data_IF_227788090196
#
_entry.id   IF_227788090196
#
_cell.length_a   1.000
_cell.length_b   1.000
_cell.length_c   1.000
_cell.angle_alpha   90.00
_cell.angle_beta   90.00
_cell.angle_gamma   90.00
#
_symmetry.space_group_name_H-M   'P 1'
#
loop_
_entity.id
_entity.type
_entity.pdbx_description
1 polymer ?
#
# COMPACT_ATOMS: atom_id res chain seq x y z
N UNK A 1 12.03 -9.78 -1.85
CA UNK A 1 13.33 -9.05 -2.61
C UNK A 1 14.61 -8.19 -1.66
N UNK A 2 15.48 -8.36 -1.84
CA UNK A 2 16.46 -7.64 -0.70
C UNK A 2 17.61 -9.12 -0.23
N UNK A 3 17.19 -10.19 -0.21
CA UNK A 3 18.11 -11.45 0.44
C UNK A 3 17.26 -11.81 1.67
N UNK A 4 16.37 -11.23 1.98
CA UNK A 4 15.45 -11.49 3.25
C UNK A 4 15.17 -13.20 3.06
N UNK A 5 15.07 -14.17 2.55
CA UNK A 5 14.52 -15.31 2.32
C UNK A 5 12.91 -15.47 2.89
N UNK A 6 12.63 -14.87 4.02
CA UNK A 6 12.07 -15.26 4.59
C UNK A 6 10.38 -14.16 4.84
N UNK A 7 10.57 -13.22 3.97
CA UNK A 7 9.76 -11.65 3.82
C UNK A 7 9.18 -11.73 2.79
N UNK A 8 7.86 -12.02 2.71
CA UNK A 8 7.47 -11.38 1.45
C UNK A 8 7.03 -9.82 1.40
N UNK A 9 6.91 -9.18 -0.02
CA UNK A 9 6.96 -7.90 0.08
C UNK A 9 5.38 -7.74 -0.63
N UNK A 10 5.11 -6.47 -0.51
CA UNK A 10 4.11 -6.37 -1.25
C UNK A 10 3.47 -7.22 -2.60
N UNK A 11 4.23 -6.94 -3.16
CA UNK A 11 3.96 -7.56 -4.94
C UNK A 11 3.29 -8.72 -4.39
N UNK A 12 4.44 -9.82 -3.66
CA UNK A 12 3.93 -11.08 -3.18
C UNK A 12 2.29 -11.92 -2.62
N UNK A 13 2.49 -10.61 -1.46
CA UNK A 13 1.14 -10.71 -0.92
C UNK A 13 -0.24 -10.35 -1.84
N UNK A 14 -0.02 -9.33 -2.33
CA UNK A 14 -0.52 -8.96 -3.86
C UNK A 14 -1.29 -9.60 -4.48
N UNK A 15 -0.11 -10.61 -5.14
CA UNK A 15 -0.50 -11.51 -5.98
C UNK A 15 -0.70 -12.77 -5.56
N UNK A 16 -0.20 -13.29 -4.49
CA UNK A 16 -1.17 -14.34 -3.48
C UNK A 16 -2.62 -14.34 -2.79
N UNK A 17 -3.36 -12.42 -2.74
CA UNK A 17 -4.30 -12.75 -3.02
C UNK A 17 -5.35 -12.41 -3.46
N UNK A 18 -4.93 -12.30 -4.37
CA UNK A 18 -6.05 -11.88 -5.78
C UNK A 18 -5.98 -12.82 -7.05
N UNK A 19 -5.08 -13.87 -7.00
CA UNK A 19 -4.93 -15.18 -7.54
C UNK A 19 -6.51 -15.97 -7.26
N UNK A 20 -6.73 -15.64 -6.27
CA UNK A 20 -8.68 -16.37 -6.10
C UNK A 20 -9.26 -16.08 -7.54
N UNK A 21 -9.05 -14.80 -7.91
CA UNK A 21 -9.93 -13.91 -8.43
C UNK A 21 -9.73 -14.15 -10.17
N UNK A 22 -8.78 -14.71 -10.37
CA UNK A 22 -7.89 -15.11 -11.61
C UNK A 22 -6.98 -14.14 -11.97
N UNK A 23 -6.92 -12.96 -11.01
CA UNK A 23 -5.88 -12.17 -11.11
C UNK A 23 -4.36 -12.37 -11.32
N UNK A 24 -3.92 -12.48 -12.48
CA UNK A 24 -2.49 -12.94 -12.31
C UNK A 24 -1.38 -11.93 -11.93
N UNK A 25 0.21 -12.49 -11.67
CA UNK A 25 1.00 -11.33 -10.94
C UNK A 25 1.67 -10.25 -11.88
N UNK A 26 1.40 -10.86 -13.06
CA UNK A 26 1.50 -10.25 -14.56
C UNK A 26 0.29 -8.90 -14.58
N UNK A 27 -0.65 -8.59 -14.23
CA UNK A 27 -2.04 -8.20 -14.53
C UNK A 27 -2.04 -6.81 -13.13
N UNK A 28 -0.71 -7.24 -12.14
CA UNK A 28 -0.85 -6.40 -11.25
C UNK A 28 -0.62 -4.99 -11.81
N UNK A 29 -1.29 -3.61 -11.51
CA UNK A 29 -0.82 -2.46 -11.85
C UNK A 29 0.40 -1.93 -10.49
N UNK A 30 1.50 -0.47 -10.53
CA UNK A 30 1.82 -0.25 -9.53
C UNK A 30 0.97 0.19 -8.55
N UNK A 31 1.29 -0.22 -6.95
CA UNK A 31 0.83 -0.57 -5.93
C UNK A 31 0.30 1.32 -5.73
N UNK A 32 -0.53 1.53 -5.08
CA UNK A 32 -1.01 3.46 -5.29
C UNK A 32 -0.67 3.04 -2.81
N UNK A 33 0.30 3.24 -3.09
CA UNK A 33 1.35 3.48 -1.78
C UNK A 33 0.53 4.52 -0.49
N UNK A 34 -0.26 4.37 -0.16
CA UNK A 34 -1.44 4.98 1.04
C UNK A 34 -0.26 5.68 2.65
N UNK A 35 -0.31 6.65 2.38
CA UNK A 35 0.64 7.05 3.70
C UNK A 35 1.84 7.00 3.49
N UNK A 36 2.92 7.10 2.61
CA UNK A 36 3.77 6.99 2.06
C UNK A 36 4.27 8.27 1.89
N UNK A 37 5.84 8.77 2.52
CA UNK A 37 6.52 10.33 2.58
C UNK A 37 7.58 9.80 1.36
N UNK A 38 7.18 10.27 0.19
CA UNK A 38 8.26 10.34 -0.71
C UNK A 38 8.60 11.26 -0.98
N UNK A 39 10.50 11.69 -0.67
CA UNK A 39 10.82 12.87 -1.58
C UNK A 39 11.20 12.86 -2.83
N UNK A 40 11.47 14.06 -3.67
CA UNK A 40 12.16 13.55 -4.99
C UNK A 40 12.90 15.02 -4.57
N UNK A 41 14.17 14.66 -4.81
CA UNK A 41 15.06 16.26 -5.18
C UNK A 41 15.17 16.53 -6.35
N UNK A 42 14.77 17.90 -6.71
CA UNK A 42 14.61 18.20 -7.81
C UNK A 42 15.97 18.12 -8.71
N UNK A 43 17.19 18.23 -8.35
CA UNK A 43 18.34 18.72 -8.92
C UNK A 43 19.39 17.20 -9.51
N UNK A 44 19.25 16.28 -8.41
CA UNK A 44 19.85 15.34 -8.38
C UNK A 44 18.95 14.10 -8.95
N UNK A 45 17.49 13.92 -9.24
CA UNK A 45 16.52 13.38 -9.21
C UNK A 45 16.58 12.63 -8.21
N UNK A 46 17.20 12.46 -6.69
CA UNK A 46 17.29 11.23 -5.93
C UNK A 46 15.87 11.43 -5.11
N UNK A 47 15.57 9.85 -4.83
CA UNK A 47 14.66 9.66 -4.11
C UNK A 47 14.53 9.26 -2.95
N UNK A 48 14.13 10.16 -1.59
CA UNK A 48 14.18 9.71 -0.67
C UNK A 48 12.88 9.47 0.04
N UNK A 49 12.87 7.81 0.86
CA UNK A 49 12.19 7.06 1.66
C UNK A 49 12.08 7.83 2.84
N UNK A 50 11.07 8.60 3.75
CA UNK A 50 11.09 9.36 4.78
C UNK A 50 10.11 8.67 5.89
N UNK A 51 10.07 8.57 7.09
CA UNK A 51 9.13 8.48 7.85
C UNK A 51 7.74 8.89 7.60
N UNK A 52 6.38 8.45 7.43
CA UNK A 52 5.05 8.92 7.25
C UNK A 52 4.70 10.06 8.51
N UNK A 53 4.19 11.09 7.55
CA UNK A 53 3.74 12.20 8.09
C UNK A 53 2.47 11.75 9.03
N UNK A 54 1.45 10.81 8.88
CA UNK A 54 0.50 10.23 8.79
C UNK A 54 0.71 9.68 10.90
N UNK A 55 -0.71 9.74 11.40
CA UNK A 55 -0.95 9.67 12.79
C UNK A 55 -1.78 8.37 13.09
N UNK A 56 -1.99 7.73 14.08
CA UNK A 56 -3.17 7.16 14.48
C UNK A 56 -4.54 7.70 14.56
N UNK A 57 -5.30 7.63 13.23
CA UNK A 57 -6.52 7.67 13.14
C UNK A 57 -6.71 8.95 11.88
N UNK A 58 -5.79 9.09 11.58
CA UNK A 58 -5.83 9.27 10.08
C UNK A 58 -6.25 8.40 8.82
N UNK A 59 -6.81 8.82 7.97
CA UNK A 59 -7.31 7.95 7.05
C UNK A 59 -7.83 8.59 5.60
N UNK A 60 -7.76 8.27 4.85
CA UNK A 60 -8.60 8.44 3.35
C UNK A 60 -9.73 7.54 3.21
N UNK A 61 -10.51 8.48 2.47
CA UNK A 61 -11.50 7.58 1.79
C UNK A 61 -11.41 7.06 0.60
N UNK A 62 -12.22 6.27 -0.11
CA UNK A 62 -12.20 6.26 -1.99
C UNK A 62 -13.74 5.90 -2.00
N UNK A 63 -14.33 6.37 -3.17
CA UNK A 63 -15.97 6.07 -4.12
C UNK A 63 -14.82 5.47 -4.62
N UNK A 64 -15.83 3.79 -5.09
CA UNK A 64 -16.07 3.08 -5.82
C UNK A 64 -16.91 3.55 -7.60
N UNK A 65 -16.23 3.95 -8.39
CA UNK A 65 -17.06 4.52 -9.45
C UNK A 65 -17.95 3.34 -10.22
N UNK A 66 -17.71 1.98 -10.03
CA UNK A 66 -17.67 0.45 -10.71
C UNK A 66 -17.44 -0.62 -9.96
N UNK A 67 -18.17 -1.47 -9.83
CA UNK A 67 -17.74 -2.93 -9.61
C UNK A 67 -16.09 -3.07 -9.22
N UNK A 68 -15.68 -3.11 -8.26
CA UNK A 68 -14.20 -3.42 -8.08
C UNK A 68 -13.61 -4.55 -7.17
N UNK A 69 -12.33 -5.25 -7.80
CA UNK A 69 -11.99 -6.11 -6.89
C UNK A 69 -10.50 -4.73 -5.91
N UNK A 70 -11.08 -4.62 -4.57
CA UNK A 70 -9.73 -4.11 -3.83
C UNK A 70 -8.80 -4.96 -3.39
N UNK A 71 -7.75 -5.10 -3.12
CA UNK A 71 -6.75 -5.57 -2.62
C UNK A 71 -5.59 -4.41 -1.83
N UNK A 72 -5.59 -4.84 -0.40
CA UNK A 72 -5.04 -4.07 0.65
C UNK A 72 -3.33 -4.86 0.71
N UNK A 73 -2.28 -4.48 0.92
CA UNK A 73 -1.12 -5.39 1.31
C UNK A 73 -0.90 -4.06 2.56
N UNK A 74 -0.39 -4.53 3.56
CA UNK A 74 -0.32 -3.45 5.36
C UNK A 74 1.42 -3.75 4.71
N UNK A 75 2.10 -3.20 4.32
CA UNK A 75 3.37 -2.95 4.04
C UNK A 75 4.33 -3.56 4.65
N UNK A 76 4.96 -4.68 5.01
CA UNK A 76 5.73 -5.58 5.66
C UNK A 76 7.34 -4.49 6.00
N UNK A 77 7.38 -3.68 5.38
CA UNK A 77 8.74 -2.99 5.58
C UNK A 77 9.38 -2.24 6.66
N UNK A 78 9.67 -2.61 7.63
CA UNK A 78 10.30 -2.63 8.62
C UNK A 78 11.43 -2.28 9.37
N UNK A 79 12.90 -2.53 8.08
CA UNK A 79 14.01 -2.99 8.31
C UNK A 79 14.92 -2.55 7.45
N UNK A 80 14.57 -1.94 6.24
CA UNK A 80 15.52 -1.15 5.12
C UNK A 80 15.12 0.00 5.23
N UNK A 81 14.32 0.49 5.55
CA UNK A 81 13.39 1.80 4.97
C UNK A 81 12.63 1.97 6.51
N UNK A 82 12.39 3.78 6.42
CA UNK A 82 11.60 4.66 7.24
C UNK A 82 10.07 4.45 7.08
N UNK A 83 9.79 3.46 6.05
CA UNK A 83 8.41 4.00 5.40
C UNK A 83 7.03 3.65 6.06
N UNK A 84 7.49 2.84 7.31
CA UNK A 84 6.66 2.32 8.43
C UNK A 84 6.76 2.80 9.63
N UNK A 85 7.79 3.92 9.98
CA UNK A 85 8.44 4.75 10.61
C UNK A 85 9.14 3.16 11.76
N UNK A 86 9.67 2.37 11.20
CA UNK A 86 10.54 1.36 11.48
C UNK A 86 9.49 0.09 12.62
N UNK A 87 8.22 0.26 12.23
CA UNK A 87 7.13 0.06 13.20
C UNK A 87 6.12 -0.63 12.76
N UNK A 88 5.61 -1.65 11.81
CA UNK A 88 4.76 -2.11 11.44
C UNK A 88 3.72 -1.62 12.27
N UNK A 89 2.35 -1.07 12.00
CA UNK A 89 1.17 -1.02 12.91
C UNK A 89 0.32 -1.53 12.07
N UNK A 90 -1.14 -2.11 12.90
CA UNK A 90 -2.12 -2.33 11.70
C UNK A 90 -2.93 -1.34 11.44
N UNK A 91 -3.39 -1.66 10.06
CA UNK A 91 -4.46 -0.48 9.27
C UNK A 91 -5.83 -1.35 9.54
N UNK A 92 -6.79 -0.65 9.46
CA UNK A 92 -8.60 -0.35 9.47
C UNK A 92 -8.84 -0.41 8.34
N UNK A 93 -9.89 -1.25 7.61
CA UNK A 93 -10.60 -1.30 6.63
C UNK A 93 -11.81 -0.98 6.89
N UNK A 94 -13.04 -0.41 6.26
CA UNK A 94 -14.26 -0.31 6.63
C UNK A 94 -14.57 -0.06 5.13
N UNK A 95 -16.11 -1.02 4.75
CA UNK A 95 -16.43 -0.84 3.57
C UNK A 95 -17.80 -0.10 4.00
N UNK A 96 -18.57 0.92 3.52
CA UNK A 96 -19.77 1.49 3.32
C UNK A 96 -20.69 1.48 2.37
N UNK A 97 -21.87 1.04 2.19
CA UNK A 97 -22.97 1.11 1.18
C UNK A 97 -22.97 2.52 0.60
N UNK A 98 -22.74 3.17 -0.43
CA UNK A 98 -23.05 4.47 -1.33
C UNK A 98 -24.39 4.89 -1.15
N UNK A 99 -24.47 5.87 -1.05
CA UNK A 99 -26.05 6.27 -0.23
C UNK A 99 -26.49 7.21 -1.91
N UNK A 100 -27.27 6.52 -2.34
CA UNK A 100 -27.59 6.86 -3.94
C UNK A 100 -28.16 8.51 -3.26
N UNK A 101 -27.93 9.34 -4.21
CA UNK A 101 -28.53 10.45 -4.17
C UNK A 101 -27.57 11.80 -3.73
N UNK A 102 -26.02 12.08 -3.81
CA UNK A 102 -25.39 12.86 -3.55
C UNK A 102 -24.87 13.54 -5.41
#
# INVERSE_FOLDING_TARGET
MYGFSDHDGCWEILSGVLAPFGISPEELPDAFNVFMNVEYEAVSGERHIKEPVSRPGDYFEIRLEMDCIVAFSNCPEDALTPCNGWRCTPLKVEIYEAIEGK
#
